data_IF_136142478616
#
_entry.id   IF_136142478616
#
_cell.length_a   1.000
_cell.length_b   1.000
_cell.length_c   1.000
_cell.angle_alpha   90.00
_cell.angle_beta   90.00
_cell.angle_gamma   90.00
#
_symmetry.space_group_name_H-M   'P 1'
#
loop_
_entity.id
_entity.type
_entity.pdbx_description
1 polymer ?
#
# COMPACT_ATOMS: atom_id res chain seq x y z
N UNK A 1 -14.22 8.08 -19.29
CA UNK A 1 -13.92 8.41 -17.89
C UNK A 1 -14.29 7.64 -16.43
N UNK A 2 -13.57 7.17 -15.69
CA UNK A 2 -14.27 6.56 -14.57
C UNK A 2 -15.04 7.54 -13.60
N UNK A 3 -16.19 7.34 -13.51
CA UNK A 3 -17.10 7.56 -11.83
C UNK A 3 -15.74 8.39 -11.20
N UNK A 4 -15.73 9.68 -10.73
CA UNK A 4 -14.63 9.82 -9.45
C UNK A 4 -14.32 9.13 -7.99
N UNK A 5 -15.82 8.68 -7.42
CA UNK A 5 -15.91 7.81 -6.52
C UNK A 5 -15.39 6.13 -6.76
N UNK A 6 -15.75 6.00 -8.08
CA UNK A 6 -15.29 4.20 -8.39
C UNK A 6 -13.77 4.40 -8.38
N UNK A 7 -13.06 5.54 -8.94
CA UNK A 7 -11.65 6.09 -9.17
C UNK A 7 -10.48 6.04 -7.83
N UNK A 8 -11.28 6.81 -6.50
CA UNK A 8 -10.62 6.98 -5.48
C UNK A 8 -10.94 5.70 -4.26
N UNK A 9 -12.15 4.94 -5.20
CA UNK A 9 -12.23 3.46 -4.35
C UNK A 9 -10.39 2.65 -4.85
N UNK A 10 -10.32 2.99 -6.15
CA UNK A 10 -9.71 2.01 -7.11
C UNK A 10 -8.28 1.90 -6.21
N UNK A 11 -7.98 3.48 -6.22
CA UNK A 11 -6.96 4.16 -6.22
C UNK A 11 -6.45 3.39 -4.96
N UNK A 12 -7.24 3.90 -3.77
CA UNK A 12 -7.50 3.29 -2.21
C UNK A 12 -7.37 2.01 -2.16
N UNK A 13 -8.14 0.64 -3.00
CA UNK A 13 -7.12 -0.41 -3.05
C UNK A 13 -6.36 -0.49 -3.30
N UNK A 14 -5.61 0.33 -4.21
CA UNK A 14 -4.56 0.05 -4.95
C UNK A 14 -3.24 -0.34 -3.55
N UNK A 15 -3.57 1.27 -2.81
CA UNK A 15 -2.77 1.39 -1.88
C UNK A 15 -2.32 0.88 -0.96
N UNK A 16 -3.54 0.29 -0.40
CA UNK A 16 -3.71 -0.42 0.74
C UNK A 16 -2.91 -2.56 0.46
N UNK A 17 -3.36 -3.13 -0.92
CA UNK A 17 -2.64 -3.88 -1.43
C UNK A 17 -1.14 -3.53 -1.69
N UNK A 18 -0.48 -2.61 -1.73
CA UNK A 18 0.51 -2.65 -2.15
C UNK A 18 1.24 -2.86 -0.32
N UNK A 19 0.82 -2.17 0.19
CA UNK A 19 1.22 -1.91 2.10
C UNK A 19 0.78 -3.26 2.63
N UNK A 20 0.32 -4.19 2.32
CA UNK A 20 0.05 -5.71 2.11
C UNK A 20 1.45 -6.34 1.94
N UNK A 21 1.56 -5.97 0.52
CA UNK A 21 3.03 -6.59 -0.51
C UNK A 21 3.96 -6.35 0.41
N UNK A 22 4.12 -4.73 1.02
CA UNK A 22 5.42 -4.53 1.82
C UNK A 22 5.93 -5.19 3.26
N UNK A 23 4.76 -5.53 3.71
CA UNK A 23 4.68 -6.16 4.85
C UNK A 23 4.71 -8.19 4.62
N UNK A 24 4.35 -8.12 3.29
CA UNK A 24 4.94 -9.25 2.47
C UNK A 24 6.55 -9.76 2.59
N UNK A 25 6.98 -8.47 1.87
CA UNK A 25 8.81 -8.65 1.90
C UNK A 25 9.41 -8.44 2.88
N UNK A 26 8.93 -8.08 4.56
CA UNK A 26 9.60 -8.51 5.36
C UNK A 26 9.58 -9.77 5.77
N UNK A 27 8.36 -10.62 5.50
CA UNK A 27 8.69 -11.49 5.66
C UNK A 27 8.61 -13.17 5.08
N UNK A 28 9.04 -12.42 4.06
CA UNK A 28 9.46 -13.59 2.67
C UNK A 28 10.75 -13.86 3.26
N UNK A 29 11.32 -14.75 3.24
CA UNK A 29 12.74 -15.04 3.71
C UNK A 29 13.31 -15.12 1.94
N UNK A 30 12.36 -15.73 1.23
CA UNK A 30 13.01 -15.34 -0.53
C UNK A 30 12.99 -14.33 -1.40
N UNK A 31 12.74 -13.43 -1.11
CA UNK A 31 12.29 -11.95 -1.20
C UNK A 31 14.01 -11.21 -0.83
N UNK A 32 14.79 -11.37 0.01
CA UNK A 32 16.25 -10.91 0.04
C UNK A 32 16.44 -10.14 -0.53
N UNK A 33 16.66 -8.65 -0.14
CA UNK A 33 17.45 -7.79 -1.51
C UNK A 33 16.37 -7.32 -2.28
N UNK A 34 15.57 -7.55 -2.18
CA UNK A 34 14.39 -7.21 -3.24
C UNK A 34 14.34 -5.40 -2.96
N UNK A 35 13.95 -4.92 -2.03
CA UNK A 35 14.20 -3.80 -1.11
C UNK A 35 14.60 -3.92 0.34
N UNK A 36 15.52 -2.79 0.93
CA UNK A 36 15.70 -2.75 1.98
C UNK A 36 14.75 -2.84 2.86
N UNK A 37 14.19 -3.49 4.44
CA UNK A 37 13.53 -3.78 5.12
C UNK A 37 13.29 -2.38 5.57
N UNK A 38 14.08 -1.21 6.26
CA UNK A 38 13.23 -0.28 6.55
C UNK A 38 12.69 0.46 5.98
N UNK A 39 13.14 0.01 4.40
CA UNK A 39 12.27 1.10 2.85
C UNK A 39 10.89 0.32 3.25
N UNK A 40 10.78 -0.97 3.10
CA UNK A 40 9.21 -1.77 3.18
C UNK A 40 8.57 -1.60 4.30
N UNK A 41 9.44 -1.47 5.37
CA UNK A 41 8.65 -1.14 6.53
C UNK A 41 7.60 0.35 6.45
N UNK A 42 8.56 1.34 5.82
CA UNK A 42 8.31 2.72 6.10
C UNK A 42 6.94 3.07 4.69
N UNK A 43 7.02 2.20 3.94
CA UNK A 43 6.34 2.00 2.72
C UNK A 43 4.79 1.36 2.89
N UNK A 44 4.83 -0.20 4.06
CA UNK A 44 3.46 -0.05 4.37
C UNK A 44 2.90 0.17 5.20
N UNK A 45 3.67 1.55 6.16
CA UNK A 45 2.99 2.39 6.77
C UNK A 45 2.63 3.71 6.14
N UNK A 46 3.13 3.88 4.86
CA UNK A 46 2.43 5.35 4.16
C UNK A 46 1.17 4.69 3.27
N UNK A 47 1.33 3.88 2.73
CA UNK A 47 -0.04 3.05 1.98
C UNK A 47 -0.95 2.40 2.47
N UNK A 48 -0.95 2.11 4.19
CA UNK A 48 -1.98 1.98 4.68
C UNK A 48 -2.86 3.48 5.03
N UNK A 49 -1.94 4.37 5.37
CA UNK A 49 -2.53 5.79 6.32
C UNK A 49 -2.96 6.31 5.04
N UNK A 50 -2.22 6.51 3.59
CA UNK A 50 -2.64 7.00 2.45
C UNK A 50 -4.26 6.16 1.65
N UNK A 51 -4.29 4.95 2.19
CA UNK A 51 -5.09 4.26 1.91
C UNK A 51 -6.69 4.41 2.64
N UNK A 52 -6.62 4.67 3.92
CA UNK A 52 -7.77 5.26 4.78
C UNK A 52 -8.03 6.48 4.68
N UNK A 53 -6.80 7.71 4.51
CA UNK A 53 -7.25 8.52 3.98
C UNK A 53 -8.15 8.79 2.88
N UNK A 54 -8.01 7.98 1.65
CA UNK A 54 -8.77 7.86 0.66
C UNK A 54 -10.00 7.31 0.93
N UNK A 55 -10.50 6.48 1.44
CA UNK A 55 -11.43 5.66 2.14
C UNK A 55 -12.16 6.32 3.06
N UNK A 56 -12.07 7.29 4.01
CA UNK A 56 -12.66 7.78 5.24
C UNK A 56 -12.08 9.74 5.15
N UNK A 57 -11.48 10.54 4.58
CA UNK A 57 -11.22 11.70 4.65
C UNK A 57 -11.66 12.12 2.93
N UNK A 58 -11.43 11.89 2.22
CA UNK A 58 -11.18 12.19 0.58
C UNK A 58 -12.36 12.51 0.03
#
# INVERSE_FOLDING_TARGET
MLDADLGRYLIAADWFCHGVWDLAHLRMRRLRGVVAPTFADWCAVVDVVVAVELVFLA
#
